data_IF_731418181184
#
_entry.id   IF_731418181184
#
_cell.length_a   1.000
_cell.length_b   1.000
_cell.length_c   1.000
_cell.angle_alpha   90.00
_cell.angle_beta   90.00
_cell.angle_gamma   90.00
#
_symmetry.space_group_name_H-M   'P 1'
#
loop_
_entity.id
_entity.type
_entity.pdbx_description
1 polymer ?
#
# COMPACT_ATOMS: atom_id res chain seq x y z
N UNK A 1 -17.56 -12.56 12.47
CA UNK A 1 -15.43 -12.37 12.51
C UNK A 1 -15.26 -11.65 11.30
N UNK A 2 -15.21 -10.80 10.99
CA UNK A 2 -14.85 -10.02 8.84
C UNK A 2 -13.17 -9.77 8.71
N UNK A 3 -12.48 -10.50 8.58
CA UNK A 3 -11.34 -10.14 7.81
C UNK A 3 -11.68 -9.91 6.35
N UNK A 4 -10.98 -8.97 5.79
CA UNK A 4 -10.87 -8.50 4.15
C UNK A 4 -9.56 -9.22 4.08
N UNK A 5 -9.11 -10.13 3.42
CA UNK A 5 -7.82 -10.39 2.73
C UNK A 5 -8.41 -10.34 1.07
N UNK A 6 -7.39 -8.88 0.41
CA UNK A 6 -7.40 -8.56 -1.18
C UNK A 6 -6.80 -10.03 -1.46
N UNK A 7 -7.80 -10.17 -2.92
CA UNK A 7 -7.44 -11.38 -3.48
C UNK A 7 -7.38 -11.44 -5.04
N UNK A 8 -6.12 -10.57 -5.08
CA UNK A 8 -5.42 -10.63 -6.30
C UNK A 8 -4.57 -10.78 -6.47
N UNK A 9 -4.43 -12.01 -7.43
CA UNK A 9 -2.76 -12.73 -7.54
C UNK A 9 -2.06 -13.63 -6.06
N UNK A 10 -2.80 -14.65 -5.48
CA UNK A 10 -2.30 -15.43 -4.61
C UNK A 10 -2.18 -16.42 -5.71
N UNK A 11 -0.76 -16.76 -5.32
CA UNK A 11 -0.04 -18.40 -5.08
C UNK A 11 -0.43 -19.30 -4.48
N UNK A 12 -1.55 -20.30 -4.42
CA UNK A 12 -2.40 -21.20 -4.15
C UNK A 12 -1.66 -21.83 -2.78
N UNK A 13 -0.36 -21.69 -3.29
CA UNK A 13 0.26 -22.51 -2.03
C UNK A 13 0.31 -21.53 -0.99
N UNK A 14 1.15 -20.66 -1.14
CA UNK A 14 1.29 -19.67 -0.41
C UNK A 14 0.27 -19.07 0.80
N UNK A 15 -0.84 -19.09 0.01
CA UNK A 15 -1.76 -18.17 0.47
C UNK A 15 -2.56 -19.26 1.16
N UNK A 16 -2.07 -20.33 1.56
CA UNK A 16 -3.08 -21.49 2.38
C UNK A 16 -2.10 -21.39 3.62
N UNK A 17 -0.75 -21.01 3.64
CA UNK A 17 -0.03 -21.23 4.56
C UNK A 17 -0.36 -20.24 5.63
N UNK A 18 0.29 -18.46 4.78
CA UNK A 18 -0.38 -17.63 5.40
C UNK A 18 -1.48 -16.96 6.20
N UNK A 19 -2.95 -17.31 5.21
CA UNK A 19 -3.90 -17.68 6.32
C UNK A 19 -3.92 -19.17 7.82
N UNK A 20 -3.51 -19.43 7.03
CA UNK A 20 -3.78 -21.12 8.26
C UNK A 20 -2.48 -20.34 9.23
N UNK A 21 -1.29 -19.31 9.27
CA UNK A 21 -0.46 -19.07 10.29
C UNK A 21 -0.68 -17.91 10.74
N UNK A 22 -1.83 -16.89 10.12
CA UNK A 22 -1.81 -15.60 10.57
C UNK A 22 -2.34 -15.76 12.15
N UNK A 23 -1.29 -14.98 13.13
CA UNK A 23 -1.44 -14.70 14.01
C UNK A 23 -2.62 -13.02 14.48
N UNK A 24 -3.85 -13.79 14.56
CA UNK A 24 -5.02 -12.91 14.70
C UNK A 24 -5.24 -11.72 15.69
N UNK A 25 -4.44 -12.66 16.79
CA UNK A 25 -3.60 -11.67 18.34
C UNK A 25 -3.17 -10.86 17.44
N UNK A 26 -2.51 -10.01 16.96
CA UNK A 26 -0.71 -9.45 16.33
C UNK A 26 -1.79 -8.64 15.42
N UNK A 27 -2.60 -9.09 14.49
CA UNK A 27 -3.38 -7.95 13.15
C UNK A 27 -4.41 -7.19 14.05
N UNK A 28 -4.89 -7.96 15.45
CA UNK A 28 -6.07 -6.89 15.98
C UNK A 28 -5.50 -5.86 16.88
N UNK A 29 -3.94 -5.99 17.04
CA UNK A 29 -3.09 -5.38 18.19
C UNK A 29 -2.35 -4.21 17.46
N UNK A 30 -2.16 -4.55 16.56
CA UNK A 30 -1.18 -3.58 15.30
C UNK A 30 -2.16 -2.51 14.54
N UNK A 31 -3.19 -3.60 13.73
CA UNK A 31 -4.74 -3.11 12.95
C UNK A 31 -4.44 -3.72 11.53
N UNK A 32 -2.72 -3.80 11.50
CA UNK A 32 -2.51 -4.44 9.71
C UNK A 32 -1.24 -5.34 9.93
N UNK A 33 -1.42 -5.88 9.16
CA UNK A 33 0.03 -6.53 9.13
C UNK A 33 -0.09 -7.34 7.13
N UNK A 34 1.21 -7.05 6.61
CA UNK A 34 1.38 -7.31 5.51
C UNK A 34 1.71 -8.90 5.76
N UNK A 35 1.01 -9.61 4.63
CA UNK A 35 1.08 -10.97 4.52
C UNK A 35 2.21 -11.95 3.63
N UNK A 36 3.24 -10.76 3.03
CA UNK A 36 4.11 -11.17 2.40
C UNK A 36 5.40 -10.59 2.93
N UNK A 37 6.20 -11.63 3.55
CA UNK A 37 7.23 -11.69 4.25
C UNK A 37 8.90 -12.42 3.29
N UNK A 38 9.04 -11.33 2.90
CA UNK A 38 10.42 -11.05 2.00
C UNK A 38 11.52 -10.67 2.12
N UNK A 39 12.98 -11.01 2.59
CA UNK A 39 14.49 -9.91 2.68
C UNK A 39 14.45 -8.87 1.94
N UNK A 40 14.18 -9.40 0.53
CA UNK A 40 14.60 -8.99 -0.92
C UNK A 40 14.06 -8.15 -1.74
N UNK A 41 12.51 -7.78 -1.05
CA UNK A 41 12.08 -6.56 -1.68
C UNK A 41 11.14 -6.19 -0.71
N UNK A 42 11.49 -4.75 -0.87
CA UNK A 42 10.90 -3.40 -0.48
C UNK A 42 11.90 -3.10 0.50
N UNK A 43 13.10 -3.80 1.09
CA UNK A 43 14.21 -3.22 1.83
C UNK A 43 15.58 -2.64 1.28
N UNK A 44 16.04 -1.59 1.69
CA UNK A 44 15.72 -0.42 2.63
C UNK A 44 14.56 0.20 2.07
N UNK A 45 14.75 0.50 0.79
CA UNK A 45 13.69 1.49 0.13
C UNK A 45 13.30 0.88 -1.79
N UNK A 46 12.50 0.62 -1.67
CA UNK A 46 11.41 0.20 -2.99
C UNK A 46 11.37 1.53 -3.59
N UNK A 47 10.73 1.94 -3.00
CA UNK A 47 10.65 3.75 -3.93
C UNK A 47 10.90 4.69 -2.85
N UNK A 48 11.69 6.01 -3.53
CA UNK A 48 12.20 7.14 -2.92
C UNK A 48 10.71 8.03 -3.20
N UNK A 49 9.63 8.10 -3.39
CA UNK A 49 8.88 9.34 -3.62
C UNK A 49 9.20 10.68 -3.72
N UNK A 50 9.84 11.13 -2.58
CA UNK A 50 10.19 13.14 -2.04
C UNK A 50 11.45 13.03 -3.72
N UNK A 51 12.58 12.14 -3.75
CA UNK A 51 13.21 12.30 -4.91
C UNK A 51 12.61 12.25 -6.09
N UNK A 52 11.66 11.73 -6.52
CA UNK A 52 11.05 11.71 -7.77
C UNK A 52 10.07 12.52 -7.57
N UNK A 53 9.41 13.33 -6.15
CA UNK A 53 8.46 14.85 -6.15
C UNK A 53 9.72 16.15 -6.98
N UNK A 54 10.81 16.08 -6.20
CA UNK A 54 11.62 16.77 -5.82
C UNK A 54 12.49 17.22 -7.36
N UNK A 55 12.95 16.43 -7.73
CA UNK A 55 13.96 16.61 -9.00
C UNK A 55 13.21 16.01 -10.26
N UNK A 56 11.82 15.16 -10.49
CA UNK A 56 11.13 15.32 -11.57
C UNK A 56 11.96 15.06 -12.85
N UNK A 57 12.67 13.54 -12.25
CA UNK A 57 13.19 12.74 -13.23
C UNK A 57 12.35 12.46 -14.85
N UNK A 58 13.02 12.56 -16.21
CA UNK A 58 12.98 11.26 -16.85
C UNK A 58 13.27 10.30 -16.72
N UNK A 59 12.55 9.07 -16.09
CA UNK A 59 12.77 7.53 -16.22
C UNK A 59 11.67 6.65 -16.72
N UNK A 60 11.95 6.57 -17.80
CA UNK A 60 10.77 5.65 -18.56
C UNK A 60 10.84 3.53 -18.14
N UNK A 61 12.12 3.36 -17.90
CA UNK A 61 12.59 2.74 -17.12
C UNK A 61 11.55 2.30 -15.98
N UNK A 62 10.95 3.34 -14.95
CA UNK A 62 10.59 3.21 -13.93
C UNK A 62 9.73 4.31 -13.43
N UNK A 63 8.29 3.83 -14.30
CA UNK A 63 6.73 4.60 -14.32
C UNK A 63 6.37 4.38 -13.56
N UNK A 64 6.37 3.39 -12.47
CA UNK A 64 5.63 3.63 -11.35
C UNK A 64 6.79 4.61 -10.18
N UNK A 65 7.86 4.54 -10.00
CA UNK A 65 8.19 5.48 -9.10
C UNK A 65 8.24 7.16 -9.62
N UNK A 66 8.11 6.86 -11.19
CA UNK A 66 7.69 8.63 -11.66
C UNK A 66 6.13 9.27 -11.81
N UNK A 67 5.56 8.30 -11.53
CA UNK A 67 4.18 8.63 -11.00
C UNK A 67 3.64 8.69 -9.75
N UNK A 68 4.24 7.91 -9.03
CA UNK A 68 3.71 7.83 -7.56
C UNK A 68 3.02 9.13 -7.13
N UNK A 69 4.36 9.57 -6.73
CA UNK A 69 4.21 11.33 -5.96
C UNK A 69 2.76 11.89 -6.14
N UNK A 70 2.65 11.66 -7.67
CA UNK A 70 1.31 12.91 -8.26
C UNK A 70 0.13 11.43 -8.15
N UNK A 71 -0.10 10.22 -7.75
CA UNK A 71 -1.33 9.66 -7.71
C UNK A 71 -1.18 9.26 -6.26
N UNK A 72 -0.49 9.46 -5.54
CA UNK A 72 -0.27 9.74 -4.16
C UNK A 72 -1.21 10.86 -3.45
N UNK A 73 -0.49 12.29 -4.41
CA UNK A 73 -1.73 13.07 -3.97
C UNK A 73 -2.72 13.25 -3.96
N UNK A 74 -3.26 12.81 -4.99
CA UNK A 74 -4.28 12.44 -5.56
C UNK A 74 -5.43 11.59 -4.76
N UNK A 75 -4.84 10.32 -4.42
CA UNK A 75 -5.21 9.41 -3.00
C UNK A 75 -5.52 9.99 -1.77
N UNK A 76 -4.61 10.70 -1.49
CA UNK A 76 -4.63 11.38 -0.12
C UNK A 76 -4.20 12.92 -0.06
N UNK A 77 -5.56 13.60 -0.47
CA UNK A 77 -5.08 14.83 -0.25
C UNK A 77 -4.97 15.94 0.99
N UNK A 78 -3.82 16.46 1.14
CA UNK A 78 -3.13 17.32 2.42
C UNK A 78 -2.11 15.76 3.48
N UNK A 79 -1.97 15.04 2.76
CA UNK A 79 -0.67 14.05 3.20
C UNK A 79 -0.02 14.19 2.69
N UNK A 80 1.54 14.33 3.47
CA UNK A 80 2.98 14.77 2.34
C UNK A 80 3.30 13.63 1.78
N UNK A 81 3.63 13.47 1.04
CA UNK A 81 4.04 12.18 -0.20
C UNK A 81 5.56 11.66 1.01
N UNK A 82 5.22 10.26 1.35
CA UNK A 82 6.54 9.79 1.77
C UNK A 82 7.99 9.89 1.35
N UNK A 83 8.84 10.28 2.42
CA UNK A 83 10.44 10.21 1.53
C UNK A 83 11.00 8.86 1.17
N UNK A 84 10.66 7.73 1.84
CA UNK A 84 10.95 6.30 1.38
C UNK A 84 9.64 5.48 1.63
N UNK A 85 9.68 4.37 0.48
CA UNK A 85 8.56 3.32 0.40
C UNK A 85 9.58 2.08 1.07
N UNK A 86 9.58 1.22 2.12
CA UNK A 86 10.19 0.35 2.51
C UNK A 86 9.38 -0.88 2.32
N UNK A 87 8.39 -1.25 1.83
CA UNK A 87 6.97 -2.19 2.03
C UNK A 87 7.37 -2.91 0.54
N UNK A 88 7.27 -4.87 0.75
CA UNK A 88 7.53 -5.44 -0.20
C UNK A 88 6.00 -5.17 -1.44
N UNK A 89 6.13 -5.61 -2.18
CA UNK A 89 5.06 -5.34 -3.74
C UNK A 89 4.26 -6.54 -3.50
N UNK A 90 2.65 -5.69 -4.06
CA UNK A 90 1.49 -7.10 -3.81
C UNK A 90 0.68 -6.60 -3.04
N UNK A 91 -0.67 -7.02 -3.08
CA UNK A 91 -1.86 -6.63 -2.29
C UNK A 91 -1.94 -7.63 -1.59
N UNK A 92 -1.39 -8.31 -0.68
CA UNK A 92 -1.65 -9.75 0.39
C UNK A 92 -1.64 -9.02 1.66
N UNK A 93 -2.58 -8.55 2.21
CA UNK A 93 -2.21 -7.96 3.91
C UNK A 93 -3.69 -8.68 4.57
N UNK A 94 -3.57 -8.32 5.76
CA UNK A 94 -4.80 -8.61 6.46
C UNK A 94 -5.11 -7.37 7.50
N UNK A 95 -6.23 -6.99 8.01
CA UNK A 95 -5.87 -6.05 8.52
C UNK A 95 -7.92 -5.86 9.59
N UNK A 96 -7.25 -5.64 10.63
CA UNK A 96 -8.47 -5.45 11.51
C UNK A 96 -10.07 -4.53 11.05
N UNK A 97 -11.11 -5.24 11.57
CA UNK A 97 -12.22 -4.46 11.51
C UNK A 97 -12.65 -3.12 12.40
N UNK A 98 -11.59 -3.02 12.91
CA UNK A 98 -11.44 -1.56 13.84
C UNK A 98 -10.82 -0.66 12.74
N UNK A 99 -9.57 -1.05 12.03
CA UNK A 99 -8.58 -0.56 11.33
C UNK A 99 -9.13 0.23 10.44
N UNK A 100 -10.07 -0.86 9.50
CA UNK A 100 -11.05 -0.24 8.38
C UNK A 100 -12.05 0.36 8.65
N UNK A 101 -12.84 0.17 10.31
CA UNK A 101 -13.56 1.61 10.22
C UNK A 101 -13.27 3.19 10.37
N UNK A 102 -11.80 2.77 11.23
CA UNK A 102 -11.18 4.42 11.80
C UNK A 102 -11.16 5.19 10.33
N UNK A 103 -11.53 4.80 9.33
CA UNK A 103 -11.22 5.86 8.23
C UNK A 103 -13.01 5.84 7.71
N UNK A 104 -13.46 7.11 7.26
CA UNK A 104 -14.48 7.29 6.59
C UNK A 104 -14.47 6.68 5.12
N UNK A 105 -16.35 6.18 5.06
CA UNK A 105 -16.24 5.31 4.11
C UNK A 105 -16.39 6.30 2.43
N UNK A 106 -15.96 7.83 2.95
CA UNK A 106 -15.71 8.43 1.65
C UNK A 106 -14.21 8.49 0.97
N UNK A 107 -13.42 7.86 1.52
CA UNK A 107 -11.96 7.90 1.35
C UNK A 107 -11.94 6.58 0.87
N UNK A 108 -12.77 5.24 1.07
CA UNK A 108 -12.72 4.61 0.25
C UNK A 108 -13.59 4.64 -1.00
N UNK A 109 -14.61 5.44 -1.25
CA UNK A 109 -14.77 5.66 -2.37
C UNK A 109 -14.11 6.15 -3.30
N UNK A 110 -13.25 7.31 -2.86
CA UNK A 110 -11.73 7.77 -3.85
C UNK A 110 -11.27 7.21 -4.06
N UNK A 111 -10.97 6.25 -3.43
CA UNK A 111 -9.45 5.04 -3.98
C UNK A 111 -9.87 4.42 -4.70
N UNK A 112 -11.11 3.79 -4.49
CA UNK A 112 -12.18 2.85 -5.76
C UNK A 112 -12.29 3.80 -7.07
N UNK A 113 -12.46 4.80 -6.64
CA UNK A 113 -12.87 5.90 -8.15
C UNK A 113 -11.87 6.42 -8.66
N UNK A 114 -10.34 6.59 -8.05
CA UNK A 114 -9.49 7.08 -8.41
C UNK A 114 -8.99 5.63 -9.30
N UNK A 115 -8.85 4.68 -8.62
CA UNK A 115 -8.59 3.06 -9.42
C UNK A 115 -9.36 2.69 -10.94
N UNK A 116 -10.10 3.26 -11.15
CA UNK A 116 -11.24 3.14 -12.15
C UNK A 116 -11.47 4.03 -12.91
N UNK A 117 -11.21 5.42 -12.46
CA UNK A 117 -10.64 6.53 -13.88
C UNK A 117 -9.84 7.10 -13.85
N UNK A 118 -8.56 6.34 -13.63
CA UNK A 118 -7.53 7.04 -14.02
C UNK A 118 -6.61 6.47 -15.05
N UNK A 119 -6.08 7.15 -16.43
CA UNK A 119 -5.15 7.21 -17.42
C UNK A 119 -4.25 6.47 -17.20
N UNK A 120 -3.91 6.08 -16.23
CA UNK A 120 -2.22 5.70 -15.81
C UNK A 120 -2.55 3.94 -16.21
N UNK A 121 -1.72 3.60 -16.93
CA UNK A 121 -1.92 1.94 -16.90
C UNK A 121 -1.68 0.86 -16.04
N UNK A 122 -2.83 0.03 -16.07
CA UNK A 122 -3.26 -0.78 -14.77
C UNK A 122 -2.16 -1.22 -14.06
N UNK A 123 -0.84 -1.25 -14.38
CA UNK A 123 0.34 -2.56 -13.61
C UNK A 123 1.13 -0.74 -13.18
N UNK A 124 0.88 0.41 -13.55
CA UNK A 124 1.58 1.84 -12.94
C UNK A 124 0.29 1.75 -11.39
N UNK A 125 -0.61 1.94 -12.07
CA UNK A 125 -2.08 2.27 -11.04
C UNK A 125 -2.00 1.45 -9.87
N UNK A 126 -1.93 0.15 -10.64
CA UNK A 126 -1.78 -1.03 -9.20
C UNK A 126 -0.97 -0.86 -8.45
N UNK A 127 0.33 -0.98 -9.16
CA UNK A 127 1.60 -0.51 -7.91
C UNK A 127 1.77 0.48 -6.97
N UNK A 128 0.98 1.47 -7.65
CA UNK A 128 1.24 2.56 -7.03
C UNK A 128 0.20 2.40 -5.62
N UNK A 129 -1.30 2.02 -5.73
CA UNK A 129 -2.18 1.67 -4.96
C UNK A 129 -1.47 0.87 -3.86
N UNK A 130 -1.06 -0.32 -4.52
CA UNK A 130 -0.63 -1.74 -3.41
C UNK A 130 1.01 -0.82 -2.39
N UNK A 131 1.68 -0.06 -2.95
CA UNK A 131 2.54 0.33 -2.13
C UNK A 131 2.24 1.69 -1.36
N UNK A 132 0.97 2.14 -1.98
CA UNK A 132 0.15 3.69 -0.81
C UNK A 132 -0.67 2.47 0.11
N UNK A 133 -1.39 1.48 0.29
CA UNK A 133 -2.02 1.08 1.37
C UNK A 133 -2.00 0.85 2.67
N UNK A 134 -0.44 0.83 2.75
CA UNK A 134 0.39 0.91 4.16
C UNK A 134 0.06 2.10 4.87
N UNK A 135 0.22 3.30 4.33
CA UNK A 135 -0.51 5.14 4.81
C UNK A 135 -1.89 5.07 4.52
N UNK A 136 -2.82 3.73 4.19
CA UNK A 136 -4.10 4.08 4.34
C UNK A 136 -4.27 3.44 5.66
N UNK A 137 -3.46 2.19 6.06
CA UNK A 137 -3.89 1.31 6.75
C UNK A 137 -3.08 1.26 8.47
N UNK A 138 -1.83 2.44 8.17
CA UNK A 138 -1.44 2.54 9.43
C UNK A 138 -1.54 3.66 10.52
N UNK A 139 -1.59 3.88 11.70
CA UNK A 139 -2.08 4.89 12.41
C UNK A 139 -1.00 5.63 12.47
N UNK A 140 -2.03 7.39 12.79
CA UNK A 140 -1.36 8.47 12.43
C UNK A 140 0.04 8.74 12.81
N UNK A 141 0.40 7.84 14.08
CA UNK A 141 1.47 8.03 14.93
C UNK A 141 2.96 7.51 13.56
N UNK A 142 3.14 6.59 12.65
CA UNK A 142 3.78 5.57 11.98
C UNK A 142 3.96 6.85 10.57
N UNK A 143 3.44 8.31 10.11
CA UNK A 143 3.88 8.65 9.07
C UNK A 143 5.05 9.54 8.80
N UNK A 144 5.98 9.10 9.36
CA UNK A 144 7.36 9.92 9.76
C UNK A 144 8.40 8.75 8.72
N UNK A 145 7.81 7.44 9.14
CA UNK A 145 9.19 6.41 8.74
C UNK A 145 8.19 5.43 8.57
N UNK A 146 8.02 5.14 7.09
CA UNK A 146 7.32 3.78 6.35
C UNK A 146 8.32 2.89 6.04
N UNK A 147 8.15 1.57 7.66
CA UNK A 147 8.60 0.43 6.84
C UNK A 147 7.91 -0.40 7.00
#
# INVERSE_FOLDING_TARGET
>A
MSLLISKYRLNLSDAVISIKSLNLGFVKSTGYANLRCVWAVGCPSELEPARYLRDRPDDPNHPTAEKFPDGFMELFPGVNVPDIVATPCCSQFAVSRKRVRDRPIDDYIRYRDWLVNTTLPTDVSGRIFEYSWHSTLLPFLARDVLI
#
